data_IF_544994195605
#
_entry.id   IF_544994195605
#
_cell.length_a   1.000
_cell.length_b   1.000
_cell.length_c   1.000
_cell.angle_alpha   90.00
_cell.angle_beta   90.00
_cell.angle_gamma   90.00
#
_symmetry.space_group_name_H-M   'P 1'
#
loop_
_entity.id
_entity.type
_entity.pdbx_description
1 polymer ?
#
# COMPACT_ATOMS: atom_id res chain seq x y z
N UNK A 1 -39.09 57.56 -2.95
CA UNK A 1 -37.86 56.49 -3.32
C UNK A 1 -38.06 55.50 -2.41
N UNK A 2 -39.27 54.39 -2.64
CA UNK A 2 -39.42 53.22 -2.28
C UNK A 2 -38.29 51.93 -2.51
N UNK A 3 -37.97 51.73 -1.84
CA UNK A 3 -37.44 50.75 -2.20
C UNK A 3 -37.81 49.19 -1.95
N UNK A 4 -37.96 48.58 -3.20
CA UNK A 4 -38.52 47.38 -3.87
C UNK A 4 -37.93 46.24 -2.86
N UNK A 5 -39.16 45.80 -2.29
CA UNK A 5 -39.34 44.56 -1.40
C UNK A 5 -38.53 42.96 -1.54
N UNK A 6 -38.42 43.03 -3.16
CA UNK A 6 -38.33 41.82 -4.13
C UNK A 6 -36.25 41.59 -4.04
N UNK A 7 -35.73 42.81 -3.91
CA UNK A 7 -34.31 43.18 -3.56
C UNK A 7 -34.08 42.39 -2.13
N UNK A 8 -34.79 42.46 -1.03
CA UNK A 8 -34.35 41.88 0.58
C UNK A 8 -34.68 40.45 0.49
N UNK A 9 -35.70 39.94 -0.57
CA UNK A 9 -36.01 38.61 -0.57
C UNK A 9 -34.96 37.63 -1.43
N UNK A 10 -34.07 38.32 -2.49
CA UNK A 10 -32.93 37.61 -2.91
C UNK A 10 -31.98 37.71 -2.06
N UNK A 11 -31.72 38.65 -1.44
CA UNK A 11 -30.52 38.38 -0.64
C UNK A 11 -30.25 37.51 0.59
N UNK A 12 -31.08 36.86 1.29
CA UNK A 12 -31.95 35.88 2.22
C UNK A 12 -30.41 34.51 1.47
N UNK A 13 -30.87 34.37 -0.03
CA UNK A 13 -30.40 32.99 -0.39
C UNK A 13 -29.23 32.87 -0.36
N UNK A 14 -28.83 33.89 -0.88
CA UNK A 14 -27.49 34.44 -1.34
C UNK A 14 -25.87 34.40 0.43
N UNK A 15 -26.78 35.15 0.97
CA UNK A 15 -26.06 35.50 2.33
C UNK A 15 -26.16 33.90 3.19
N UNK A 16 -27.16 33.17 3.05
CA UNK A 16 -27.79 31.43 3.33
C UNK A 16 -26.34 30.45 3.01
N UNK A 17 -26.55 30.75 1.16
CA UNK A 17 -25.13 29.96 1.12
C UNK A 17 -23.68 30.49 0.88
N UNK A 18 -23.70 31.53 1.23
CA UNK A 18 -22.46 32.14 1.70
C UNK A 18 -22.20 31.65 3.28
N UNK A 19 -23.13 31.76 3.95
CA UNK A 19 -22.38 31.08 5.41
C UNK A 19 -22.59 29.43 5.75
N UNK A 20 -23.32 28.58 4.70
CA UNK A 20 -23.07 27.02 4.32
C UNK A 20 -21.56 27.23 4.22
N UNK A 21 -20.77 28.24 3.65
CA UNK A 21 -19.29 27.41 2.82
C UNK A 21 -18.74 28.44 3.97
N UNK A 22 -18.64 29.01 4.69
CA UNK A 22 -17.42 29.10 6.15
C UNK A 22 -18.06 28.51 7.24
N UNK A 23 -18.54 27.10 6.98
CA UNK A 23 -18.60 26.50 7.76
C UNK A 23 -17.58 25.67 8.28
N UNK A 24 -16.40 25.24 9.42
CA UNK A 24 -14.86 24.81 9.01
C UNK A 24 -15.20 23.15 8.42
N UNK A 25 -14.61 23.09 7.20
CA UNK A 25 -15.04 21.08 7.09
C UNK A 25 -14.26 20.41 7.74
N UNK A 26 -15.58 19.56 8.27
CA UNK A 26 -14.38 18.53 9.16
C UNK A 26 -13.17 17.86 8.55
N UNK A 27 -11.70 17.86 9.16
CA UNK A 27 -11.28 17.24 8.44
C UNK A 27 -11.10 15.49 7.92
N UNK A 28 -11.01 15.11 6.78
CA UNK A 28 -11.61 13.66 6.24
C UNK A 28 -10.86 12.63 7.21
N UNK A 29 -11.56 11.89 7.59
CA UNK A 29 -10.81 10.29 8.01
C UNK A 29 -10.60 9.34 7.35
N UNK A 30 -9.76 9.07 7.68
CA UNK A 30 -9.08 7.51 7.36
C UNK A 30 -10.45 6.39 6.20
N UNK A 31 -11.37 6.32 6.90
CA UNK A 31 -12.63 5.48 6.25
C UNK A 31 -13.21 6.18 5.42
N UNK A 32 -13.80 7.51 5.41
CA UNK A 32 -13.95 8.25 4.37
C UNK A 32 -12.81 8.46 3.01
N UNK A 33 -11.92 8.75 3.23
CA UNK A 33 -10.63 8.56 2.29
C UNK A 33 -11.06 7.12 1.47
N UNK A 34 -10.80 6.09 2.23
CA UNK A 34 -11.21 4.68 1.66
C UNK A 34 -12.65 4.84 0.74
N UNK A 35 -13.57 5.19 1.19
CA UNK A 35 -14.94 5.32 0.63
C UNK A 35 -14.95 5.91 -0.88
N UNK A 36 -14.09 7.01 -0.81
CA UNK A 36 -13.99 8.25 -1.75
C UNK A 36 -13.05 7.62 -3.18
N UNK A 37 -12.12 7.04 -2.76
CA UNK A 37 -11.35 6.11 -3.32
C UNK A 37 -11.72 5.10 -4.16
N UNK A 38 -12.89 4.50 -3.52
CA UNK A 38 -13.65 2.85 -3.90
C UNK A 38 -14.80 3.47 -4.84
N UNK A 39 -15.41 4.81 -4.29
CA UNK A 39 -16.12 5.37 -5.33
C UNK A 39 -15.75 5.79 -6.67
N UNK A 40 -14.56 6.26 -7.04
CA UNK A 40 -13.36 6.51 -8.25
C UNK A 40 -13.40 4.93 -8.53
N UNK A 41 -13.05 4.11 -8.19
CA UNK A 41 -12.77 2.77 -8.88
C UNK A 41 -13.85 2.27 -9.50
N UNK A 42 -14.88 1.95 -8.76
CA UNK A 42 -16.15 1.60 -9.26
C UNK A 42 -16.58 2.73 -10.03
N UNK A 43 -16.78 4.25 -10.40
CA UNK A 43 -16.73 4.72 -11.47
C UNK A 43 -16.00 4.63 -12.91
N UNK A 44 -14.82 4.24 -12.41
CA UNK A 44 -14.19 3.74 -13.31
C UNK A 44 -14.39 2.07 -14.00
N UNK A 45 -15.10 1.54 -13.57
CA UNK A 45 -15.06 -0.07 -13.92
C UNK A 45 -14.18 -0.94 -13.19
N UNK A 46 -13.38 -0.17 -11.99
CA UNK A 46 -12.21 -1.09 -11.72
C UNK A 46 -12.69 -1.75 -9.81
N UNK A 47 -11.89 -2.49 -9.95
CA UNK A 47 -12.20 -3.55 -9.03
C UNK A 47 -11.04 -4.45 -8.50
N UNK A 48 -10.27 -3.29 -7.87
CA UNK A 48 -8.91 -3.16 -7.40
C UNK A 48 -8.71 -3.94 -5.85
N UNK A 49 -9.64 -4.52 -5.46
CA UNK A 49 -9.78 -5.06 -3.88
C UNK A 49 -9.83 -3.81 -2.85
N UNK A 50 -9.60 -4.24 -1.78
CA UNK A 50 -8.95 -3.57 -0.46
C UNK A 50 -7.85 -2.83 -0.55
N UNK A 51 -7.68 -1.44 0.11
CA UNK A 51 -6.31 -0.72 -0.24
C UNK A 51 -5.49 -1.60 1.15
N UNK A 52 -4.06 -1.37 0.24
CA UNK A 52 -3.23 -1.94 1.16
C UNK A 52 -2.30 -0.49 1.96
N UNK A 53 -2.19 0.22 1.29
CA UNK A 53 -2.20 1.45 2.14
C UNK A 53 -2.86 2.40 2.14
N UNK A 54 -2.95 3.92 3.20
CA UNK A 54 -3.77 4.67 3.09
C UNK A 54 -2.57 5.90 3.56
N UNK A 55 -2.34 6.78 3.18
CA UNK A 55 -0.94 7.34 3.50
C UNK A 55 -1.77 9.22 3.59
N UNK A 56 -1.49 9.65 4.88
CA UNK A 56 -1.66 10.88 5.22
C UNK A 56 -1.54 12.12 4.35
N UNK A 57 -2.31 12.97 4.17
CA UNK A 57 -1.64 14.27 3.12
C UNK A 57 -0.09 14.92 3.33
N UNK A 58 0.62 15.02 2.74
CA UNK A 58 1.81 15.28 2.54
C UNK A 58 2.00 17.11 2.56
N UNK A 59 2.73 17.70 2.37
CA UNK A 59 3.10 19.10 1.93
C UNK A 59 2.62 19.11 0.84
N UNK A 60 1.60 20.52 0.60
CA UNK A 60 0.91 20.61 -1.01
C UNK A 60 1.87 20.52 -1.98
N UNK A 61 0.84 20.16 -3.02
CA UNK A 61 1.41 20.46 -4.41
C UNK A 61 1.74 21.90 -4.74
N UNK A 62 1.86 21.96 -6.09
CA UNK A 62 2.20 23.46 -6.52
C UNK A 62 0.85 24.51 -6.63
N UNK A 63 -0.01 23.97 -6.62
CA UNK A 63 -1.65 24.35 -6.52
C UNK A 63 -1.68 24.55 -5.39
N UNK A 64 -1.52 24.20 -4.06
CA UNK A 64 -1.57 24.41 -2.92
C UNK A 64 -2.54 22.99 -2.25
N UNK A 65 -2.98 22.11 -2.80
CA UNK A 65 -3.96 20.90 -2.65
C UNK A 65 -2.95 19.69 -1.45
N UNK A 66 -3.30 19.16 -0.76
CA UNK A 66 -2.13 17.95 0.56
C UNK A 66 -3.35 16.90 -0.11
N UNK A 67 -2.96 16.00 -0.87
CA UNK A 67 -3.64 14.71 -0.96
C UNK A 67 -2.98 13.49 0.05
N UNK A 68 -4.22 12.85 0.53
CA UNK A 68 -4.10 11.63 0.57
C UNK A 68 -3.96 10.72 -0.31
N UNK A 69 -3.27 9.47 -0.18
CA UNK A 69 -2.82 8.80 -1.33
C UNK A 69 -3.40 7.33 -0.79
N UNK A 70 -4.08 6.48 -1.72
CA UNK A 70 -4.88 5.59 -1.30
C UNK A 70 -4.21 4.47 -2.24
N UNK A 71 -2.84 3.75 -2.07
CA UNK A 71 -2.16 2.45 -2.55
C UNK A 71 -3.96 1.15 -2.47
N UNK A 72 -3.79 0.26 -3.54
CA UNK A 72 -3.92 -0.79 -4.10
C UNK A 72 -2.86 -2.08 -4.58
N UNK A 73 -3.10 -3.44 -4.66
CA UNK A 73 -2.14 -4.52 -5.00
C UNK A 73 -2.18 -3.94 -6.22
N UNK A 74 -0.93 -4.37 -7.05
CA UNK A 74 0.10 -3.76 -7.91
C UNK A 74 -1.31 -4.23 -9.37
N UNK A 75 -1.34 -4.22 -10.29
CA UNK A 75 -1.76 -4.90 -11.50
C UNK A 75 -1.13 -6.02 -12.00
N UNK A 76 -1.71 -7.00 -12.52
CA UNK A 76 -0.87 -8.14 -13.15
C UNK A 76 0.17 -7.30 -14.39
N UNK A 77 0.07 -6.36 -15.20
CA UNK A 77 1.30 -5.74 -15.25
C UNK A 77 2.38 -4.89 -14.91
N UNK A 78 2.48 -4.83 -13.40
CA UNK A 78 3.10 -4.91 -12.40
C UNK A 78 2.72 -2.60 -12.30
N UNK A 79 1.73 -2.50 -12.87
CA UNK A 79 1.52 -1.28 -12.44
C UNK A 79 1.14 -0.97 -11.15
N UNK A 80 1.36 0.70 -10.41
CA UNK A 80 0.88 1.04 -9.14
C UNK A 80 -0.73 1.40 -9.11
N UNK A 81 -1.09 0.67 -8.40
CA UNK A 81 -2.52 1.52 -8.87
C UNK A 81 -2.80 2.21 -7.34
N UNK A 82 -3.05 3.77 -7.63
CA UNK A 82 -3.35 4.46 -6.50
C UNK A 82 -4.32 5.57 -7.21
N UNK A 83 -5.15 5.82 -5.77
CA UNK A 83 -5.74 6.67 -6.06
C UNK A 83 -5.44 7.74 -4.90
N UNK A 84 -5.21 9.70 -5.29
CA UNK A 84 -5.14 10.78 -4.87
C UNK A 84 -6.15 11.27 -4.38
N UNK A 85 -6.78 11.71 -3.01
CA UNK A 85 -8.23 11.87 -2.40
C UNK A 85 -7.28 13.68 -1.92
N UNK A 86 -8.14 14.30 -2.30
CA UNK A 86 -7.57 15.69 -1.84
C UNK A 86 -8.27 16.28 -0.37
N UNK A 87 -7.56 16.80 0.19
CA UNK A 87 -7.70 16.43 2.02
C UNK A 87 -8.64 17.40 2.42
N UNK A 88 -9.47 18.57 1.50
CA UNK A 88 -10.32 19.46 2.15
C UNK A 88 -11.63 19.86 1.49
N UNK A 89 -11.78 18.81 0.21
CA UNK A 89 -12.48 18.59 -0.94
C UNK A 89 -13.16 17.26 -0.95
N UNK A 90 -12.56 16.29 -0.60
CA UNK A 90 -12.64 14.80 -0.52
C UNK A 90 -12.89 14.30 -1.90
N UNK A 91 -12.13 15.21 -3.06
CA UNK A 91 -12.32 14.89 -4.56
C UNK A 91 -11.39 13.80 -4.79
N UNK A 92 -11.43 12.52 -5.39
CA UNK A 92 -10.69 11.80 -5.83
C UNK A 92 -10.13 11.82 -7.34
N UNK A 93 -8.92 11.20 -7.21
CA UNK A 93 -8.45 11.14 -8.91
C UNK A 93 -7.44 10.55 -9.03
N UNK A 94 -7.49 9.94 -10.20
CA UNK A 94 -5.60 8.87 -10.58
C UNK A 94 -4.91 10.30 -10.55
N UNK A 95 -3.08 9.51 -10.43
CA UNK A 95 -2.50 10.78 -10.02
C UNK A 95 -2.05 10.85 -11.27
N UNK A 96 -1.47 12.33 -11.68
CA UNK A 96 -1.38 12.44 -12.86
C UNK A 96 -0.05 12.06 -13.38
N UNK A 97 0.48 12.12 -14.52
CA UNK A 97 1.61 11.55 -14.97
C UNK A 97 2.92 12.49 -14.17
N UNK A 98 3.70 11.78 -14.04
CA UNK A 98 5.14 12.27 -13.39
C UNK A 98 4.87 12.25 -11.65
N UNK A 99 3.91 12.02 -11.27
CA UNK A 99 2.90 12.22 -9.99
C UNK A 99 4.30 11.37 -9.09
N UNK A 100 4.89 11.42 -8.01
CA UNK A 100 6.03 10.86 -7.14
C UNK A 100 4.96 10.04 -6.18
N UNK A 101 4.73 9.08 -6.42
CA UNK A 101 3.76 7.67 -5.61
C UNK A 101 4.82 7.28 -4.23
N UNK A 102 3.93 7.84 -3.37
CA UNK A 102 4.14 8.00 -1.88
C UNK A 102 4.27 6.38 -0.95
N UNK A 103 5.36 5.95 -1.15
CA UNK A 103 5.10 4.49 -0.48
C UNK A 103 5.20 4.87 1.15
N UNK A 104 4.31 3.98 1.98
CA UNK A 104 4.33 3.78 2.99
C UNK A 104 5.76 4.05 3.62
N UNK A 105 6.42 4.76 4.46
CA UNK A 105 7.28 4.49 5.17
C UNK A 105 7.24 3.82 6.67
N UNK A 106 7.51 2.83 6.93
CA UNK A 106 7.63 1.56 7.73
C UNK A 106 7.17 2.56 8.93
N UNK A 107 6.99 3.93 9.09
CA UNK A 107 6.65 4.59 10.21
C UNK A 107 5.31 4.60 10.52
N UNK A 108 4.45 4.28 10.00
CA UNK A 108 2.93 4.58 10.52
C UNK A 108 2.29 3.19 10.78
N UNK A 109 2.58 1.84 10.06
CA UNK A 109 2.91 0.59 10.27
C UNK A 109 4.10 0.52 11.02
N UNK A 110 3.53 0.13 12.32
CA UNK A 110 4.93 -0.63 12.88
C UNK A 110 5.79 -1.13 11.60
N UNK A 111 6.90 -0.77 11.36
CA UNK A 111 7.78 -1.78 10.88
C UNK A 111 7.45 -2.84 11.38
N UNK A 112 7.70 -4.05 10.75
CA UNK A 112 8.25 -5.39 11.18
C UNK A 112 9.87 -5.06 11.34
N UNK A 113 9.92 -4.17 12.25
CA UNK A 113 11.77 -4.03 12.57
C UNK A 113 11.77 -5.43 13.17
N UNK A 114 11.87 -6.31 12.28
CA UNK A 114 12.26 -8.14 12.45
C UNK A 114 13.35 -8.07 13.76
N UNK A 115 12.68 -8.38 15.14
CA UNK A 115 12.87 -8.85 15.87
C UNK A 115 13.64 -10.66 15.41
N UNK A 116 13.13 -10.83 13.89
CA UNK A 116 13.21 -12.22 13.21
C UNK A 116 14.44 -11.47 12.57
N UNK A 117 15.69 -10.80 12.71
CA UNK A 117 16.97 -10.58 12.28
C UNK A 117 17.90 -11.84 13.30
N UNK A 118 17.34 -12.36 14.39
CA UNK A 118 17.64 -13.11 15.73
C UNK A 118 17.94 -14.12 14.65
N UNK A 119 19.68 -14.91 14.93
CA UNK A 119 20.07 -15.97 14.58
C UNK A 119 18.83 -17.03 15.12
N UNK A 120 18.82 -18.33 14.43
CA UNK A 120 17.85 -19.19 14.53
C UNK A 120 17.84 -20.41 13.71
N UNK A 121 16.92 -21.44 14.36
CA UNK A 121 17.40 -22.91 13.31
C UNK A 121 16.03 -22.35 12.17
N UNK A 122 15.03 -21.65 12.09
CA UNK A 122 13.69 -21.83 11.15
C UNK A 122 14.22 -21.20 9.81
N UNK A 123 14.00 -21.50 8.43
CA UNK A 123 13.95 -21.09 7.49
C UNK A 123 12.35 -20.85 7.00
N UNK A 124 11.41 -19.66 6.34
CA UNK A 124 10.43 -19.76 5.54
C UNK A 124 10.60 -19.93 4.24
N UNK A 125 10.18 -21.47 3.77
CA UNK A 125 9.92 -21.57 2.28
C UNK A 125 8.51 -21.12 1.82
N UNK A 126 9.13 -20.39 0.83
CA UNK A 126 8.12 -19.55 0.30
C UNK A 126 7.55 -20.26 -0.91
N UNK A 127 8.16 -20.70 -2.32
CA UNK A 127 7.52 -21.46 -3.13
C UNK A 127 9.03 -22.76 -3.16
N UNK A 128 8.21 -23.86 -3.62
CA UNK A 128 9.24 -24.99 -3.86
C UNK A 128 8.83 -25.34 -5.78
N UNK A 129 8.91 -24.28 -6.83
CA UNK A 129 8.65 -24.79 -8.03
C UNK A 129 9.51 -25.47 -8.68
N UNK A 130 9.32 -26.75 -8.86
CA UNK A 130 10.37 -27.40 -9.60
C UNK A 130 10.41 -27.47 -11.16
N UNK A 131 9.44 -26.88 -11.93
CA UNK A 131 9.08 -26.31 -13.28
C UNK A 131 9.64 -24.96 -13.86
N UNK A 132 10.07 -24.24 -12.56
CA UNK A 132 10.95 -22.91 -12.63
C UNK A 132 12.14 -23.17 -12.96
N UNK A 133 13.08 -22.19 -14.48
CA UNK A 133 14.57 -22.64 -14.11
C UNK A 133 15.14 -21.35 -12.78
N UNK A 134 16.09 -21.77 -12.88
CA UNK A 134 17.05 -20.99 -11.76
C UNK A 134 17.04 -19.52 -11.95
N UNK A 135 17.12 -19.07 -13.48
CA UNK A 135 17.11 -17.64 -14.16
C UNK A 135 15.37 -17.15 -13.48
N UNK A 136 14.16 -18.15 -13.68
CA UNK A 136 13.49 -17.35 -13.08
C UNK A 136 13.01 -17.31 -11.40
N UNK A 137 13.06 -18.22 -10.97
CA UNK A 137 13.93 -18.06 -9.20
C UNK A 137 14.62 -17.09 -9.12
N UNK A 138 15.63 -16.49 -9.23
CA UNK A 138 16.62 -15.86 -9.14
C UNK A 138 15.91 -14.10 -9.57
N UNK A 139 15.23 -13.68 -10.74
CA UNK A 139 14.16 -12.58 -10.98
C UNK A 139 12.81 -12.64 -9.96
N UNK A 140 12.71 -13.63 -9.63
CA UNK A 140 11.51 -13.79 -8.44
C UNK A 140 12.13 -13.22 -7.18
N UNK A 141 13.35 -13.95 -6.46
CA UNK A 141 13.65 -13.20 -5.86
C UNK A 141 14.07 -11.83 -5.87
N UNK A 142 14.55 -11.23 -6.36
CA UNK A 142 14.74 -9.96 -7.09
C UNK A 142 13.74 -8.85 -6.81
N UNK A 143 12.51 -9.48 -7.47
CA UNK A 143 11.20 -8.73 -7.60
C UNK A 143 10.42 -8.41 -6.04
N UNK A 144 10.95 -10.06 -5.15
CA UNK A 144 10.46 -10.34 -3.75
C UNK A 144 11.35 -9.32 -2.88
N UNK A 145 12.47 -9.29 -3.13
CA UNK A 145 13.53 -8.21 -2.22
C UNK A 145 13.02 -6.93 -2.20
N UNK A 146 12.94 -6.11 -3.55
CA UNK A 146 12.44 -5.08 -4.15
C UNK A 146 10.96 -5.10 -3.25
N UNK A 147 9.61 -5.74 -3.45
CA UNK A 147 8.97 -5.72 -2.70
C UNK A 147 9.20 -5.88 -1.13
N UNK A 148 10.04 -6.35 -0.48
CA UNK A 148 10.19 -6.36 1.29
C UNK A 148 10.72 -4.74 1.24
N UNK A 149 12.05 -4.30 0.80
CA UNK A 149 12.58 -2.97 0.58
C UNK A 149 11.41 -2.33 0.33
N UNK A 150 10.50 -1.97 -0.39
CA UNK A 150 9.63 -1.33 -0.20
C UNK A 150 8.36 -0.84 0.65
N UNK A 151 8.31 -2.20 0.87
CA UNK A 151 7.09 -2.69 2.14
C UNK A 151 7.56 -2.52 3.97
N UNK A 152 8.74 -2.40 3.51
CA UNK A 152 9.59 -2.47 5.05
C UNK A 152 9.55 -3.71 5.90
N UNK A 153 9.52 -4.70 4.72
CA UNK A 153 10.36 -5.81 5.11
C UNK A 153 11.92 -5.92 4.99
N UNK A 154 12.64 -6.39 6.02
CA UNK A 154 13.98 -6.86 5.14
C UNK A 154 14.20 -7.68 4.07
N UNK A 155 14.73 -6.91 2.92
CA UNK A 155 15.02 -7.57 1.76
C UNK A 155 15.51 -9.07 1.93
N UNK A 156 15.79 -10.23 2.77
CA UNK A 156 16.37 -11.35 2.57
C UNK A 156 15.64 -12.75 2.32
N UNK A 157 15.30 -12.87 1.05
CA UNK A 157 15.01 -13.67 0.03
C UNK A 157 16.00 -13.72 -0.32
N UNK A 158 16.33 -15.48 -0.74
CA UNK A 158 17.51 -16.03 -1.39
C UNK A 158 16.62 -17.61 -1.72
N UNK A 159 17.57 -17.91 -2.80
CA UNK A 159 17.64 -19.22 -3.49
C UNK A 159 18.20 -19.85 -2.67
N UNK A 160 17.21 -21.54 -2.41
CA UNK A 160 18.50 -22.42 -1.94
C UNK A 160 18.08 -23.75 -2.30
N UNK A 161 19.03 -24.06 -2.65
CA UNK A 161 18.80 -25.75 -3.72
C UNK A 161 18.85 -26.69 -2.46
N UNK A 162 17.50 -27.55 -2.26
CA UNK A 162 17.67 -28.41 -1.61
C UNK A 162 16.99 -30.14 -2.25
N UNK A 163 17.84 -30.79 -2.55
CA UNK A 163 17.78 -32.23 -3.18
C UNK A 163 17.23 -32.07 -4.23
N UNK A 164 18.21 -31.43 -5.18
CA UNK A 164 17.83 -31.07 -6.76
C UNK A 164 16.71 -30.23 -7.14
N UNK A 165 15.54 -29.12 -5.91
CA UNK A 165 14.98 -28.37 -6.16
C UNK A 165 15.31 -27.04 -5.31
N UNK A 166 15.61 -25.75 -6.82
CA UNK A 166 15.48 -24.61 -6.39
C UNK A 166 14.22 -24.26 -5.69
N UNK A 167 14.62 -23.52 -4.98
CA UNK A 167 13.21 -23.10 -3.41
C UNK A 167 13.48 -21.62 -3.22
N UNK A 168 12.74 -21.10 -3.21
CA UNK A 168 12.82 -19.17 -2.73
C UNK A 168 12.26 -19.36 -1.30
N UNK A 169 13.52 -18.93 0.00
CA UNK A 169 13.78 -18.88 1.12
C UNK A 169 13.62 -17.95 1.41
N UNK A 170 12.98 -17.43 2.92
CA UNK A 170 13.24 -16.50 3.53
C UNK A 170 14.01 -16.72 5.27
N UNK A 171 15.11 -15.42 4.82
CA UNK A 171 16.40 -15.73 6.48
C UNK A 171 17.04 -16.90 6.22
N UNK A 172 17.59 -17.22 5.12
CA UNK A 172 18.45 -17.93 5.15
C UNK A 172 19.76 -17.10 4.70
N UNK A 173 20.58 -17.37 5.33
CA UNK A 173 22.39 -17.01 5.53
C UNK A 173 23.38 -17.96 4.79
N UNK A 174 22.98 -18.64 4.60
CA UNK A 174 23.86 -19.97 4.06
C UNK A 174 24.23 -21.16 4.82
N UNK A 175 24.41 -21.21 6.56
CA UNK A 175 23.92 -22.29 6.87
C UNK A 175 23.47 -21.86 8.02
N UNK A 176 22.94 -20.26 8.08
CA UNK A 176 22.14 -20.29 9.90
C UNK A 176 20.94 -20.36 8.89
N UNK A 177 19.55 -20.31 9.59
CA UNK A 177 18.64 -19.39 10.14
C UNK A 177 18.26 -18.24 10.54
N UNK A 178 16.75 -18.18 10.66
CA UNK A 178 16.19 -17.18 11.70
C UNK A 178 15.26 -17.35 12.53
N UNK A 179 14.99 -16.93 13.87
CA UNK A 179 14.05 -16.62 14.57
C UNK A 179 12.40 -16.83 13.85
N UNK A 180 11.78 -17.96 14.19
CA UNK A 180 10.69 -18.05 13.56
C UNK A 180 9.76 -16.56 13.76
N UNK A 181 9.42 -15.67 12.55
CA UNK A 181 8.49 -14.95 13.01
C UNK A 181 7.08 -14.86 11.84
N UNK A 182 5.90 -14.96 12.76
CA UNK A 182 4.68 -15.04 11.70
C UNK A 182 4.35 -14.19 11.43
N UNK A 183 4.44 -12.83 11.44
CA UNK A 183 4.92 -11.87 10.76
C UNK A 183 5.53 -11.38 9.04
N UNK A 184 6.08 -12.06 9.13
CA UNK A 184 6.69 -12.57 7.81
C UNK A 184 5.43 -13.25 6.94
N UNK A 185 5.93 -14.28 7.33
CA UNK A 185 4.38 -15.26 6.64
C UNK A 185 2.78 -14.66 6.70
N UNK A 186 2.43 -13.49 7.54
CA UNK A 186 1.35 -12.85 6.67
C UNK A 186 1.53 -11.42 6.08
N UNK A 187 2.61 -11.36 6.35
CA UNK A 187 3.15 -10.11 4.66
C UNK A 187 3.09 -10.82 3.87
N UNK A 188 4.00 -11.92 3.45
CA UNK A 188 3.51 -12.59 2.02
C UNK A 188 1.96 -12.97 1.92
N UNK A 189 1.27 -13.49 2.16
CA UNK A 189 -0.25 -13.44 2.38
C UNK A 189 -1.02 -12.85 1.70
N UNK A 190 -0.44 -11.53 2.25
CA UNK A 190 -1.07 -10.41 1.97
C UNK A 190 -0.01 -9.62 0.79
N UNK A 191 0.36 -10.12 0.42
CA UNK A 191 1.05 -8.88 -0.88
C UNK A 191 1.87 -9.80 -2.05
N UNK A 192 1.62 -10.87 -1.84
CA UNK A 192 2.38 -11.87 -2.88
C UNK A 192 1.33 -13.33 -2.91
N UNK A 193 1.29 -14.39 -4.20
CA UNK A 193 0.42 -15.21 -4.33
C UNK A 193 1.16 -16.59 -3.44
N UNK A 194 1.84 -16.46 -3.14
CA UNK A 194 2.79 -17.09 -1.61
C UNK A 194 1.53 -17.20 -0.72
N UNK A 195 0.73 -17.90 -0.89
CA UNK A 195 -0.26 -17.88 0.61
C UNK A 195 -0.28 -19.30 1.80
N UNK A 196 0.52 -20.31 0.65
CA UNK A 196 0.98 -21.21 1.44
C UNK A 196 2.55 -21.49 1.62
N UNK A 197 3.12 -20.65 1.83
CA UNK A 197 4.61 -20.48 2.20
C UNK A 197 4.42 -20.66 3.79
N UNK A 198 5.71 -21.55 4.44
CA UNK A 198 5.64 -22.82 5.39
C UNK A 198 6.91 -22.40 6.18
N UNK A 199 6.94 -22.79 7.47
CA UNK A 199 8.56 -22.73 8.20
C UNK A 199 9.01 -24.15 8.37
N UNK A 200 10.38 -24.21 7.94
CA UNK A 200 10.87 -25.53 8.41
C UNK A 200 11.98 -25.11 8.97
N UNK A 201 11.88 -25.92 9.86
CA UNK A 201 13.96 -25.96 11.06
C UNK A 201 14.62 -26.87 10.30
N UNK A 202 15.47 -25.77 10.41
CA UNK A 202 17.00 -26.49 9.34
C UNK A 202 17.78 -28.06 10.43
N UNK A 203 17.43 -28.78 10.19
CA UNK A 203 18.01 -29.78 10.77
C UNK A 203 19.34 -29.66 10.78
N UNK A 204 20.10 -29.61 11.93
CA UNK A 204 22.02 -29.19 12.10
C UNK A 204 22.55 -31.02 11.71
#
# INVERSE_FOLDING_TARGET
MRSSPLLALLALPIVALMIVACEPRRPLVRAEVVGKADSLQRALGADWGAPIAVLQPDAADADGRRWWQVSYVPGADGADRVVLVDHDTGWARLPPAGWRIRHADAAGSAGIAPDALQPGADVLIVTTDRERSDDDLAREVDRLNALAGNTGLAPRFSLRNARDEGQIVYGWAGDAGMRRDDAVRDWLRLRTPYSDAYWVELAQ
#
